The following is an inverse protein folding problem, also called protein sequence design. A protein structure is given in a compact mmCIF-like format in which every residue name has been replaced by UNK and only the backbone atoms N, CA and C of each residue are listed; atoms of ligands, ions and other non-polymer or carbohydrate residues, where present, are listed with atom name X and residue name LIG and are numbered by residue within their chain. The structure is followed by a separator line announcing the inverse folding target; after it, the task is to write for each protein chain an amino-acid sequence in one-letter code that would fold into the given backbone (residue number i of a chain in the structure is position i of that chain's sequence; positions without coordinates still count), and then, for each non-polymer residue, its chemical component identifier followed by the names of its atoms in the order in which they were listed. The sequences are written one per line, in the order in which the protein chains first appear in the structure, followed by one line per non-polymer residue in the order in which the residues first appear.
data_IF_584690282658
#
_entry.id   IF_584690282658
#
_cell.length_a   1.000
_cell.length_b   1.000
_cell.length_c   1.000
_cell.angle_alpha   90.00
_cell.angle_beta   90.00
_cell.angle_gamma   90.00
#
_symmetry.space_group_name_H-M   'P 1'
#
loop_
_entity.id
_entity.type
_entity.pdbx_description
1 polymer ?
#
# COMPACT_ATOMS: atom_id res chain seq x y z
N UNK A 1 63.48 16.99 -71.05
CA UNK A 1 64.40 17.30 -69.67
C UNK A 1 63.34 17.96 -68.21
N UNK A 2 63.29 17.86 -67.44
CA UNK A 2 63.19 18.20 -66.21
C UNK A 2 62.02 19.12 -65.87
N UNK A 3 61.36 19.21 -64.71
CA UNK A 3 61.42 18.46 -62.97
C UNK A 3 60.36 19.15 -62.57
N UNK A 4 60.29 19.00 -61.34
CA UNK A 4 58.94 19.00 -60.26
C UNK A 4 58.03 17.63 -60.02
N UNK A 5 57.45 17.08 -59.51
CA UNK A 5 57.61 17.10 -58.16
C UNK A 5 56.89 17.79 -57.49
N UNK A 6 55.45 17.22 -57.13
CA UNK A 6 54.60 17.47 -55.39
C UNK A 6 54.15 16.03 -55.59
N UNK A 7 54.87 16.01 -54.33
CA UNK A 7 54.55 14.95 -53.05
C UNK A 7 53.38 14.86 -52.33
N UNK A 8 52.34 15.08 -52.18
CA UNK A 8 51.48 15.05 -51.27
C UNK A 8 51.43 14.14 -50.17
N UNK A 9 52.35 14.52 -49.07
CA UNK A 9 52.35 14.33 -47.79
C UNK A 9 51.24 15.04 -47.00
N UNK A 10 50.41 14.10 -47.10
CA UNK A 10 49.11 13.89 -45.85
C UNK A 10 49.28 12.67 -44.95
N UNK A 11 49.56 12.67 -43.94
CA UNK A 11 49.61 11.75 -42.68
C UNK A 11 48.30 10.80 -43.25
N UNK A 12 48.16 9.44 -42.83
CA UNK A 12 46.98 8.30 -42.91
C UNK A 12 46.37 8.67 -41.72
N UNK A 13 45.05 8.59 -41.82
CA UNK A 13 43.79 8.79 -40.62
C UNK A 13 43.96 8.08 -39.49
N UNK A 14 44.46 8.43 -38.40
CA UNK A 14 44.49 7.68 -36.97
C UNK A 14 43.51 6.75 -36.72
N UNK A 15 43.50 5.49 -36.58
CA UNK A 15 42.18 4.62 -35.84
C UNK A 15 41.29 5.39 -34.70
N UNK A 16 39.84 5.23 -34.30
CA UNK A 16 39.59 5.83 -33.31
C UNK A 16 39.78 5.51 -31.98
N UNK A 17 40.50 6.88 -31.19
CA UNK A 17 40.85 6.87 -29.90
C UNK A 17 39.25 6.44 -28.95
N UNK A 18 39.97 5.27 -28.70
CA UNK A 18 38.81 4.74 -27.40
C UNK A 18 38.70 5.75 -26.62
N UNK A 19 37.38 7.01 -26.54
CA UNK A 19 37.29 7.73 -25.67
C UNK A 19 36.41 6.94 -24.63
N UNK A 20 37.51 7.05 -23.82
CA UNK A 20 36.47 7.05 -22.10
C UNK A 20 35.65 7.58 -21.71
N UNK A 21 34.25 6.93 -21.52
CA UNK A 21 33.19 8.33 -20.88
C UNK A 21 33.89 8.21 -19.65
N UNK A 22 34.26 9.35 -19.82
CA UNK A 22 34.44 10.34 -18.60
C UNK A 22 33.40 11.23 -18.32
N UNK A 23 32.39 10.26 -18.34
CA UNK A 23 31.29 11.40 -17.58
C UNK A 23 31.63 11.55 -16.47
N UNK A 24 31.95 12.23 -15.80
CA UNK A 24 31.51 12.88 -14.14
C UNK A 24 30.13 11.47 -14.11
N UNK A 25 30.20 10.52 -13.22
CA UNK A 25 29.22 9.56 -12.81
C UNK A 25 28.74 11.02 -11.89
N UNK A 26 27.79 11.61 -11.71
CA UNK A 26 26.88 12.41 -10.80
C UNK A 26 26.53 11.30 -9.77
N UNK A 27 27.24 11.88 -8.55
CA UNK A 27 27.40 11.34 -7.32
C UNK A 27 25.65 10.66 -6.97
N UNK A 28 25.63 9.94 -6.18
CA UNK A 28 24.36 9.37 -6.14
C UNK A 28 23.64 10.06 -5.44
N UNK A 29 24.02 10.97 -4.38
CA UNK A 29 23.85 12.27 -3.63
C UNK A 29 23.58 13.70 -4.75
N UNK A 30 24.31 13.88 -6.02
CA UNK A 30 23.73 14.52 -6.75
C UNK A 30 22.73 14.68 -7.57
N UNK A 31 22.38 12.99 -7.70
CA UNK A 31 20.83 12.87 -8.58
C UNK A 31 20.10 13.00 -7.59
N UNK A 32 20.11 12.50 -6.03
CA UNK A 32 19.11 13.04 -5.52
C UNK A 32 18.78 14.70 -5.34
N UNK A 33 20.10 15.21 -4.88
CA UNK A 33 20.17 17.08 -4.75
C UNK A 33 18.94 17.52 -5.86
N UNK A 34 19.33 16.58 -7.57
CA UNK A 34 19.11 17.15 -8.58
C UNK A 34 17.55 16.72 -8.55
N UNK A 35 16.73 15.30 -8.41
CA UNK A 35 15.86 15.50 -7.85
C UNK A 35 14.38 16.14 -6.41
N UNK A 36 16.07 16.92 -6.39
CA UNK A 36 15.16 17.82 -5.00
C UNK A 36 14.95 19.32 -5.64
N UNK A 37 13.94 19.68 -5.74
CA UNK A 37 13.34 21.22 -6.25
C UNK A 37 13.71 22.06 -5.18
N UNK A 38 14.76 23.08 -5.49
CA UNK A 38 15.53 24.19 -4.25
C UNK A 38 14.43 25.10 -3.86
N UNK A 39 13.89 25.34 -3.00
CA UNK A 39 12.92 26.04 -2.49
C UNK A 39 12.69 25.33 -0.37
N UNK A 40 14.03 25.70 -0.05
CA UNK A 40 14.36 26.11 1.10
C UNK A 40 15.35 26.55 1.73
N UNK A 41 15.44 28.09 1.67
CA UNK A 41 16.64 28.89 2.16
C UNK A 41 16.58 28.80 3.32
N UNK A 42 17.75 28.60 4.19
CA UNK A 42 18.24 28.55 5.38
C UNK A 42 19.41 29.76 5.60
N UNK A 43 19.22 30.74 6.75
CA UNK A 43 20.06 31.61 6.74
C UNK A 43 21.18 31.48 7.14
N UNK A 44 22.68 32.36 7.42
CA UNK A 44 23.58 31.71 7.71
C UNK A 44 24.01 32.11 8.93
N UNK A 45 24.80 30.51 9.54
CA UNK A 45 25.47 30.72 10.55
C UNK A 45 26.35 31.98 10.95
N UNK A 46 26.48 32.65 11.97
CA UNK A 46 27.60 33.48 12.52
C UNK A 46 27.11 34.55 13.22
N UNK A 47 26.40 34.78 14.21
CA UNK A 47 26.90 35.32 15.57
C UNK A 47 27.09 35.03 16.65
N UNK A 48 27.91 35.44 18.27
CA UNK A 48 27.48 35.07 19.36
C UNK A 48 26.91 34.97 20.24
N UNK A 49 26.70 34.40 20.89
CA UNK A 49 25.73 34.31 22.55
C UNK A 49 26.48 35.19 23.64
N UNK A 50 26.37 36.28 24.00
CA UNK A 50 26.58 36.22 25.42
C UNK A 50 25.72 35.82 26.52
N UNK A 51 26.76 34.62 27.38
CA UNK A 51 26.30 34.17 28.85
C UNK A 51 25.80 35.63 29.65
N UNK A 52 24.70 35.23 30.63
CA UNK A 52 24.65 35.81 31.36
C UNK A 52 23.51 35.80 31.94
N UNK A 53 23.67 34.61 33.74
CA UNK A 53 23.07 33.95 34.36
C UNK A 53 22.78 35.52 35.37
N UNK A 54 21.29 35.65 35.94
CA UNK A 54 21.30 36.16 37.22
C UNK A 54 19.80 36.12 37.49
N UNK A 55 18.96 35.14 38.37
CA UNK A 55 17.52 35.93 38.63
C UNK A 55 17.61 37.11 39.34
N UNK A 56 15.76 37.20 39.38
CA UNK A 56 15.61 38.26 40.50
C UNK A 56 13.71 38.10 40.20
N UNK A 57 13.14 37.76 41.23
CA UNK A 57 11.72 37.96 41.44
C UNK A 57 10.78 38.73 41.51
N UNK A 58 9.83 39.35 40.74
CA UNK A 58 8.59 40.28 41.23
C UNK A 58 7.10 39.60 40.08
N UNK A 59 6.26 39.37 40.99
CA UNK A 59 5.02 39.21 40.35
C UNK A 59 4.49 40.14 39.45
N UNK A 60 3.56 39.72 38.32
CA UNK A 60 2.10 39.95 38.18
C UNK A 60 1.55 39.75 36.42
N UNK A 61 0.18 39.32 36.87
CA UNK A 61 -0.33 38.14 35.84
C UNK A 61 -1.18 38.97 34.11
N UNK A 62 -1.15 37.78 33.83
CA UNK A 62 -2.58 37.34 32.81
C UNK A 62 -1.94 36.81 31.90
N UNK A 63 -2.85 35.54 31.54
CA UNK A 63 -3.65 35.09 31.22
C UNK A 63 -2.92 34.38 29.30
N UNK A 64 -2.85 33.27 29.14
CA UNK A 64 -2.75 32.57 27.94
C UNK A 64 -3.02 31.33 28.30
N UNK A 65 -3.95 30.80 27.07
CA UNK A 65 -4.89 29.65 26.88
C UNK A 65 -3.70 28.29 27.04
N UNK A 66 -4.11 27.30 27.61
CA UNK A 66 -3.18 25.59 27.00
C UNK A 66 -4.32 24.96 26.71
N UNK A 67 -4.40 24.69 25.42
CA UNK A 67 -5.34 23.64 24.26
C UNK A 67 -4.56 22.35 25.21
N UNK A 68 -5.41 21.48 26.19
CA UNK A 68 -4.90 20.01 26.69
C UNK A 68 -5.35 19.56 25.37
N UNK A 69 -4.49 18.75 24.70
CA UNK A 69 -4.22 17.59 24.06
C UNK A 69 -4.65 16.45 24.99
N UNK A 70 -6.22 15.88 25.30
CA UNK A 70 -6.36 14.70 25.83
C UNK A 70 -5.49 13.30 25.20
N UNK A 71 -4.86 13.26 25.86
CA UNK A 71 -4.14 12.01 25.79
C UNK A 71 -5.46 10.60 26.05
N UNK A 72 -5.99 9.62 25.26
CA UNK A 72 -6.50 8.52 25.00
C UNK A 72 -6.17 7.90 25.48
N UNK A 73 -6.36 7.14 27.04
CA UNK A 73 -5.89 6.25 27.79
C UNK A 73 -6.53 5.02 27.59
N UNK A 74 -6.16 4.44 25.95
CA UNK A 74 -7.53 3.22 26.15
C UNK A 74 -6.99 2.11 27.56
N UNK A 75 -6.17 2.05 28.13
CA UNK A 75 -6.18 1.51 29.37
C UNK A 75 -7.30 1.40 30.09
N UNK A 76 -7.75 2.35 30.13
CA UNK A 76 -9.01 2.73 31.37
C UNK A 76 -10.11 2.85 31.14
N UNK A 77 -9.91 2.89 29.55
CA UNK A 77 -11.29 2.19 28.42
C UNK A 77 -11.67 1.03 29.05
N UNK A 78 -10.78 0.14 28.78
CA UNK A 78 -10.89 -1.21 28.48
C UNK A 78 -11.48 -1.43 30.22
N UNK A 79 -11.01 -0.93 31.28
CA UNK A 79 -11.12 -1.04 32.23
C UNK A 79 -12.53 -0.93 32.98
N UNK A 80 -12.95 0.08 32.21
CA UNK A 80 -14.20 0.52 32.23
C UNK A 80 -15.58 -0.27 31.89
N UNK A 81 -15.36 -0.96 30.59
CA UNK A 81 -15.86 -1.82 30.13
C UNK A 81 -15.52 -3.26 30.59
N UNK A 82 -15.07 -3.98 32.19
CA UNK A 82 -15.49 -4.45 32.92
C UNK A 82 -14.80 -5.49 32.17
N UNK A 83 -14.02 -5.37 30.91
CA UNK A 83 -12.96 -6.31 30.78
C UNK A 83 -11.84 -6.56 31.30
N UNK A 84 -11.29 -7.08 32.88
CA UNK A 84 -10.18 -7.12 33.30
C UNK A 84 -9.84 -8.25 33.28
N UNK A 85 -8.56 -8.68 33.21
CA UNK A 85 -7.64 -9.62 32.84
C UNK A 85 -8.04 -10.64 34.16
N UNK A 86 -8.84 -11.37 34.23
CA UNK A 86 -8.82 -12.12 35.50
C UNK A 86 -8.48 -14.06 35.19
N UNK A 87 -7.43 -14.05 35.66
CA UNK A 87 -6.51 -15.69 36.10
C UNK A 87 -6.44 -16.51 34.40
N UNK A 88 -5.15 -16.41 34.07
CA UNK A 88 -5.12 -17.34 33.36
C UNK A 88 -4.93 -19.05 34.14
N UNK A 89 -6.22 -19.85 34.00
CA UNK A 89 -5.59 -21.21 34.36
C UNK A 89 -4.49 -21.75 33.72
N UNK A 90 -3.59 -22.73 34.72
CA UNK A 90 -2.77 -23.69 34.24
C UNK A 90 -3.59 -24.76 33.19
N UNK A 91 -2.95 -25.05 32.17
CA UNK A 91 -3.35 -25.64 31.27
C UNK A 91 -3.00 -27.50 31.30
N UNK A 92 -3.47 -28.43 31.83
CA UNK A 92 -2.74 -29.69 31.46
C UNK A 92 -2.76 -30.06 30.20
N UNK A 93 -2.03 -30.49 29.86
CA UNK A 93 -1.73 -31.35 28.37
C UNK A 93 -2.31 -32.62 28.07
N UNK A 94 -3.34 -32.38 26.83
CA UNK A 94 -3.69 -33.58 25.97
C UNK A 94 -5.05 -33.09 25.27
N UNK A 95 -4.79 -33.52 24.29
CA UNK A 95 -4.96 -33.87 22.80
C UNK A 95 -5.34 -33.00 21.73
N UNK A 96 -4.35 -32.38 21.16
CA UNK A 96 -5.28 -31.71 19.94
C UNK A 96 -6.27 -32.16 18.83
N UNK A 97 -7.72 -31.82 19.06
CA UNK A 97 -8.73 -32.18 17.87
C UNK A 97 -9.25 -30.58 17.14
N UNK A 98 -9.11 -30.49 16.07
CA UNK A 98 -9.43 -29.10 15.21
C UNK A 98 -10.90 -29.48 15.67
N UNK A 99 -11.38 -27.95 15.89
CA UNK A 99 -13.18 -27.40 15.96
C UNK A 99 -13.46 -26.52 15.19
N UNK A 100 -12.17 -25.72 14.69
CA UNK A 100 -12.45 -24.69 13.23
C UNK A 100 -11.70 -25.15 11.98
N UNK A 101 -12.74 -25.82 11.48
CA UNK A 101 -12.73 -26.51 10.19
C UNK A 101 -14.02 -26.68 9.38
N UNK A 102 -14.59 -25.01 9.72
CA UNK A 102 -15.93 -25.44 8.16
C UNK A 102 -16.26 -23.92 8.21
N UNK A 103 -15.32 -23.38 7.24
CA UNK A 103 -16.34 -22.23 6.20
C UNK A 103 -15.61 -21.65 5.39
N UNK A 104 -15.25 -22.30 4.68
CA UNK A 104 -14.98 -22.34 2.87
C UNK A 104 -15.83 -22.77 2.25
N UNK A 105 -16.87 -22.17 1.19
CA UNK A 105 -17.93 -22.83 0.21
C UNK A 105 -17.15 -23.87 -0.43
N UNK A 106 -16.43 -24.94 -0.42
CA UNK A 106 -16.54 -25.65 -1.66
C UNK A 106 -16.82 -25.27 -3.09
N UNK A 107 -15.84 -24.87 -3.51
CA UNK A 107 -16.23 -24.55 -5.02
C UNK A 107 -16.03 -25.96 -5.74
N UNK A 108 -16.62 -26.61 -6.29
CA UNK A 108 -16.90 -27.93 -6.62
C UNK A 108 -16.03 -28.08 -8.12
N UNK A 109 -15.03 -28.27 -8.65
CA UNK A 109 -14.06 -28.20 -10.03
C UNK A 109 -14.40 -30.12 -10.14
N UNK A 110 -14.93 -30.07 -11.45
CA UNK A 110 -14.89 -30.66 -12.46
C UNK A 110 -15.94 -31.94 -11.73
N UNK A 111 -16.95 -32.01 -12.80
CA UNK A 111 -18.21 -33.44 -12.95
C UNK A 111 -17.61 -34.12 -14.44
N UNK A 112 -17.00 -35.66 -14.02
CA UNK A 112 -17.32 -36.55 -15.47
C UNK A 112 -19.14 -37.23 -14.69
N UNK A 113 -19.77 -37.57 -15.63
CA UNK A 113 -20.99 -37.76 -15.42
C UNK A 113 -20.87 -39.16 -15.19
N UNK A 114 -21.36 -39.87 -14.37
CA UNK A 114 -21.88 -41.64 -14.23
C UNK A 114 -23.26 -41.41 -13.50
N UNK A 115 -23.96 -42.46 -14.76
CA UNK A 115 -25.68 -42.76 -14.44
C UNK A 115 -25.60 -44.11 -13.13
N UNK A 116 -27.28 -43.52 -12.83
CA UNK A 116 -27.66 -45.16 -12.07
C UNK A 116 -28.28 -44.94 -10.96
N UNK A 117 -29.22 -44.98 -11.05
CA UNK A 117 -30.10 -45.76 -9.49
C UNK A 117 -30.88 -45.42 -8.36
N UNK A 118 -31.33 -44.67 -8.47
CA UNK A 118 -32.67 -45.09 -6.92
C UNK A 118 -32.52 -45.15 -5.49
N UNK A 119 -33.08 -44.24 -4.69
CA UNK A 119 -33.59 -44.30 -3.79
C UNK A 119 -34.67 -43.60 -2.91
N UNK A 120 -35.46 -43.58 -3.25
CA UNK A 120 -36.78 -42.84 -2.46
C UNK A 120 -36.52 -43.34 -0.72
N UNK A 121 -36.70 -42.04 0.34
CA UNK A 121 -37.19 -41.56 1.51
C UNK A 121 -37.99 -40.76 1.46
N UNK A 122 -39.55 -40.46 1.86
CA UNK A 122 -40.04 -39.67 3.21
C UNK A 122 -39.66 -38.07 2.76
N UNK A 123 -41.14 -37.57 2.69
CA UNK A 123 -41.64 -36.40 2.78
C UNK A 123 -42.05 -36.14 4.62
N UNK A 124 -41.64 -34.90 4.97
CA UNK A 124 -41.98 -35.11 6.38
C UNK A 124 -42.15 -33.48 6.21
N UNK A 125 -43.59 -33.15 5.70
CA UNK A 125 -44.40 -31.80 5.55
C UNK A 125 -44.27 -31.10 6.60
N UNK A 126 -43.44 -29.88 6.37
CA UNK A 126 -43.75 -28.58 7.11
C UNK A 126 -43.97 -27.48 5.96
N UNK A 127 -45.20 -27.14 5.81
CA UNK A 127 -45.66 -26.49 4.93
C UNK A 127 -45.64 -25.13 5.74
N UNK A 128 -44.57 -24.35 5.30
CA UNK A 128 -44.65 -22.77 5.55
C UNK A 128 -45.04 -22.01 4.31
N UNK A 129 -45.77 -21.51 3.67
CA UNK A 129 -46.56 -20.95 2.49
C UNK A 129 -45.31 -19.55 2.50
N UNK A 130 -44.04 -19.69 2.19
CA UNK A 130 -43.32 -18.60 1.70
C UNK A 130 -43.63 -18.40 0.56
N UNK A 131 -44.82 -17.15 0.19
CA UNK A 131 -45.23 -16.35 -1.13
C UNK A 131 -44.12 -16.38 -2.16
N UNK A 132 -42.95 -16.74 -3.14
CA UNK A 132 -42.58 -15.91 -3.79
C UNK A 132 -42.05 -14.81 -4.06
N UNK A 133 -41.78 -13.73 -3.18
CA UNK A 133 -41.23 -12.65 -3.74
C UNK A 133 -39.95 -12.58 -4.55
N UNK A 134 -40.20 -12.23 -5.24
CA UNK A 134 -38.31 -12.26 -5.96
C UNK A 134 -37.26 -11.43 -4.86
N UNK A 135 -36.33 -12.56 -4.95
CA UNK A 135 -35.60 -12.43 -3.77
C UNK A 135 -34.36 -11.77 -4.87
N UNK A 136 -34.41 -10.52 -4.32
CA UNK A 136 -33.36 -9.47 -5.05
C UNK A 136 -32.00 -10.54 -4.86
N UNK A 137 -31.56 -10.56 -5.76
CA UNK A 137 -30.38 -11.81 -5.96
C UNK A 137 -29.05 -10.99 -5.98
N UNK A 138 -28.40 -10.71 -5.07
CA UNK A 138 -27.37 -9.40 -3.88
C UNK A 138 -26.23 -10.03 -5.00
N UNK A 139 -25.86 -11.28 -5.11
CA UNK A 139 -24.72 -11.72 -5.88
C UNK A 139 -24.34 -11.20 -7.15
N UNK A 140 -25.82 -11.03 -8.07
CA UNK A 140 -25.90 -10.68 -9.95
C UNK A 140 -25.88 -8.91 -9.29
N UNK A 141 -26.48 -8.32 -8.26
CA UNK A 141 -26.19 -7.07 -7.65
C UNK A 141 -24.88 -5.88 -7.39
N UNK A 142 -23.76 -7.13 -6.89
CA UNK A 142 -22.50 -6.35 -6.58
C UNK A 142 -21.95 -6.93 -8.04
N UNK A 143 -21.96 -8.12 -8.74
CA UNK A 143 -21.46 -8.04 -9.78
C UNK A 143 -21.60 -7.42 -11.07
N UNK A 144 -22.69 -6.89 -11.31
CA UNK A 144 -23.21 -5.71 -12.10
C UNK A 144 -22.55 -4.77 -11.43
N UNK A 145 -22.54 -3.97 -10.33
CA UNK A 145 -22.62 -2.57 -9.66
C UNK A 145 -21.18 -2.29 -10.04
N UNK A 146 -21.17 -1.22 -11.03
CA UNK A 146 -19.81 -0.23 -11.41
C UNK A 146 -18.95 -0.04 -10.11
N UNK A 147 -17.59 -0.07 -10.36
CA UNK A 147 -17.43 0.48 -9.42
C UNK A 147 -17.28 1.49 -8.87
N UNK A 148 -17.55 2.84 -9.86
CA UNK A 148 -17.98 4.47 -9.54
C UNK A 148 -19.15 4.33 -9.26
N UNK A 149 -20.00 3.29 -9.13
CA UNK A 149 -21.83 3.36 -8.15
C UNK A 149 -21.03 2.68 -6.72
N UNK A 150 -20.26 1.99 -6.48
CA UNK A 150 -19.92 1.85 -4.69
C UNK A 150 -20.29 2.72 -3.82
N UNK A 151 -20.27 2.02 -2.65
CA UNK A 151 -19.85 3.21 -1.51
C UNK A 151 -18.53 3.45 -1.34
N UNK A 152 -18.26 4.33 -0.58
CA UNK A 152 -16.66 4.91 -0.48
C UNK A 152 -15.95 3.80 0.65
N UNK A 153 -16.39 2.87 1.65
CA UNK A 153 -16.20 1.88 2.05
C UNK A 153 -15.59 0.77 1.64
N UNK A 154 -16.48 0.43 0.58
CA UNK A 154 -16.39 -0.80 -0.55
C UNK A 154 -14.98 -0.36 -1.67
N UNK A 155 -15.25 0.93 -1.78
CA UNK A 155 -14.19 1.43 -2.62
C UNK A 155 -12.62 1.06 -1.94
N UNK A 156 -12.69 1.91 -0.85
CA UNK A 156 -11.54 1.42 -0.29
C UNK A 156 -11.13 0.28 -0.12
N UNK A 157 -12.33 -0.82 -0.13
CA UNK A 157 -11.85 -2.32 0.25
C UNK A 157 -11.42 -2.88 -1.14
N UNK A 158 -11.32 -2.49 -2.55
CA UNK A 158 -10.95 -2.78 -3.54
C UNK A 158 -9.38 -2.49 -3.54
N UNK A 159 -9.20 -0.89 -3.53
CA UNK A 159 -7.73 -0.27 -3.42
C UNK A 159 -6.89 -0.56 -2.11
N UNK A 160 -7.80 -1.39 -0.91
CA UNK A 160 -6.63 -1.93 0.06
C UNK A 160 -6.48 -3.23 -0.99
N UNK A 161 -7.13 -4.09 -1.36
CA UNK A 161 -7.19 -5.27 -1.74
C UNK A 161 -5.84 -5.36 -2.74
N UNK A 162 -6.15 -4.54 -3.55
CA UNK A 162 -5.03 -4.12 -4.54
C UNK A 162 -4.15 -4.02 -4.31
N UNK A 163 -3.85 -2.92 -3.52
CA UNK A 163 -2.78 -2.74 -2.87
C UNK A 163 -1.90 -3.64 -2.02
N UNK A 164 -2.71 -4.53 -1.79
CA UNK A 164 -2.05 -5.78 -0.76
C UNK A 164 -1.30 -6.62 -1.65
N UNK A 165 -2.34 -6.73 -2.90
CA UNK A 165 -2.11 -8.05 -3.67
C UNK A 165 -1.04 -7.96 -4.70
N UNK A 166 -0.73 -6.75 -5.25
CA UNK A 166 0.24 -6.15 -6.21
C UNK A 166 1.62 -6.01 -5.18
N UNK A 167 2.40 -5.98 -6.45
CA UNK A 167 4.16 -6.21 -6.22
C UNK A 167 4.39 -4.86 -6.18
N UNK A 168 4.24 -3.97 -6.86
CA UNK A 168 4.72 -2.81 -7.48
C UNK A 168 3.51 -1.60 -6.38
N UNK A 169 4.05 -0.20 -6.44
CA UNK A 169 2.89 0.64 -5.72
C UNK A 169 1.83 0.89 -6.57
N UNK A 170 0.64 1.16 -6.25
CA UNK A 170 -0.71 1.57 -6.98
C UNK A 170 -0.54 3.13 -6.75
N UNK A 171 -1.61 4.02 -7.80
CA UNK A 171 -1.82 5.20 -7.27
C UNK A 171 -2.10 5.84 -6.47
N UNK A 172 -2.06 6.58 -5.59
CA UNK A 172 -2.30 7.16 -4.46
C UNK A 172 -4.05 7.73 -4.43
N UNK A 173 -5.00 7.09 -3.85
CA UNK A 173 -6.54 7.49 -4.08
C UNK A 173 -6.58 8.29 -2.74
N UNK A 174 -6.04 9.35 -3.06
CA UNK A 174 -5.74 10.80 -2.24
C UNK A 174 -7.77 10.82 -1.61
N UNK A 175 -8.78 11.39 -3.01
CA UNK A 175 -9.85 11.59 -2.56
C UNK A 175 -10.83 10.91 -1.90
N UNK A 176 -10.51 9.46 -2.22
CA UNK A 176 -11.22 8.81 -1.69
C UNK A 176 -11.28 8.41 -0.23
N UNK A 177 -9.60 8.62 0.28
CA UNK A 177 -8.82 8.46 1.49
C UNK A 177 -9.81 9.76 2.39
N UNK A 178 -9.42 11.06 1.93
CA UNK A 178 -10.16 12.35 2.68
C UNK A 178 -11.61 12.11 2.37
N UNK A 179 -11.79 11.80 1.89
CA UNK A 179 -13.68 11.82 1.79
C UNK A 179 -14.17 10.39 3.14
N UNK A 180 -13.19 9.48 3.29
CA UNK A 180 -13.57 8.82 4.42
C UNK A 180 -12.92 9.42 5.74
N UNK A 181 -12.74 10.05 5.67
CA UNK A 181 -11.60 10.33 6.86
C UNK A 181 -12.64 11.77 7.67
N UNK A 182 -13.13 12.57 6.44
CA UNK A 182 -14.06 13.46 6.87
C UNK A 182 -15.52 12.79 7.43
N UNK A 183 -15.51 12.06 7.18
CA UNK A 183 -17.09 11.25 7.22
C UNK A 183 -16.88 10.20 8.37
N UNK A 184 -15.96 10.07 8.48
CA UNK A 184 -15.42 9.43 10.16
C UNK A 184 -15.18 10.30 11.17
N UNK A 185 -15.01 11.55 11.11
CA UNK A 185 -14.72 12.56 11.50
C UNK A 185 -16.17 13.24 12.10
N UNK A 186 -17.62 13.27 10.84
CA UNK A 186 -18.43 13.58 11.11
C UNK A 186 -19.09 12.68 12.02
N UNK A 187 -19.10 11.29 11.65
CA UNK A 187 -19.68 10.21 12.44
C UNK A 187 -19.18 10.22 13.95
N UNK A 188 -18.00 10.21 14.45
CA UNK A 188 -17.39 10.77 15.39
C UNK A 188 -17.82 11.57 16.59
N UNK A 189 -17.72 13.16 16.03
CA UNK A 189 -18.62 14.20 16.30
C UNK A 189 -20.19 13.68 16.85
N UNK A 190 -21.11 13.53 16.22
CA UNK A 190 -22.19 12.71 16.28
C UNK A 190 -22.60 11.55 17.53
N UNK A 191 -21.68 10.67 17.46
CA UNK A 191 -21.64 9.58 18.21
C UNK A 191 -21.38 10.36 19.68
N UNK A 192 -20.76 11.14 19.71
CA UNK A 192 -20.05 11.83 21.05
C UNK A 192 -21.15 12.74 21.64
N UNK A 193 -21.61 13.18 20.90
CA UNK A 193 -23.24 14.20 21.02
C UNK A 193 -24.10 13.37 21.70
N UNK A 194 -24.65 12.55 20.65
CA UNK A 194 -25.78 11.84 21.46
C UNK A 194 -25.28 10.78 22.38
N UNK A 195 -23.90 9.63 22.69
CA UNK A 195 -23.98 9.14 23.52
C UNK A 195 -23.87 10.60 25.04
N UNK A 196 -23.26 11.87 25.10
CA UNK A 196 -23.97 12.57 26.09
C UNK A 196 -25.16 13.12 26.41
N UNK A 197 -25.94 12.95 25.68
CA UNK A 197 -27.15 13.63 25.97
C UNK A 197 -28.21 12.18 26.94
N UNK A 198 -28.26 12.43 28.01
CA UNK A 198 -29.46 11.89 29.05
C UNK A 198 -30.68 11.33 28.99
N UNK A 199 -30.63 11.83 27.27
CA UNK A 199 -32.26 11.40 26.87
C UNK A 199 -32.22 10.43 26.00
N UNK A 200 -30.84 9.73 25.72
CA UNK A 200 -30.97 8.82 24.96
C UNK A 200 -31.26 7.54 25.12
N UNK A 201 -32.15 6.70 24.72
CA UNK A 201 -32.88 5.34 25.38
C UNK A 201 -31.52 4.26 25.01
N UNK A 202 -31.95 3.19 25.58
CA UNK A 202 -31.06 1.66 25.32
C UNK A 202 -30.81 1.64 24.18
N UNK A 203 -32.11 1.65 23.47
CA UNK A 203 -32.11 1.11 22.19
C UNK A 203 -30.85 2.04 21.40
N UNK A 204 -31.20 3.27 21.23
CA UNK A 204 -30.52 4.31 20.70
C UNK A 204 -28.54 4.05 21.04
N UNK A 205 -28.62 3.84 22.58
CA UNK A 205 -27.27 3.56 23.14
C UNK A 205 -26.42 2.05 22.09
N UNK A 206 -27.67 1.14 22.30
CA UNK A 206 -27.19 -0.06 21.35
C UNK A 206 -26.74 -0.21 19.53
N UNK A 207 -27.82 1.02 19.11
CA UNK A 207 -27.26 1.37 17.77
C UNK A 207 -26.03 2.33 17.68
N UNK A 208 -25.94 2.92 18.60
CA UNK A 208 -24.04 3.43 18.99
C UNK A 208 -23.33 3.10 18.98
N UNK A 209 -23.52 2.02 19.91
CA UNK A 209 -22.39 0.87 19.94
C UNK A 209 -21.90 0.17 18.45
N UNK A 210 -22.85 -0.02 17.55
CA UNK A 210 -22.85 -0.70 16.44
C UNK A 210 -22.04 0.34 15.65
N UNK A 211 -22.86 1.51 15.43
CA UNK A 211 -22.25 2.74 14.38
C UNK A 211 -20.43 3.01 15.20
N UNK A 212 -20.21 2.74 16.13
CA UNK A 212 -18.79 2.99 17.20
C UNK A 212 -17.98 1.88 16.53
N UNK A 213 -18.65 0.71 16.48
CA UNK A 213 -18.18 -0.71 16.15
C UNK A 213 -17.39 0.04 14.31
N UNK A 214 -18.56 -0.22 13.69
CA UNK A 214 -18.34 0.08 12.47
C UNK A 214 -17.26 1.46 11.72
N UNK A 215 -17.69 1.92 12.41
CA UNK A 215 -15.70 3.28 12.64
C UNK A 215 -14.81 2.70 12.77
N UNK A 216 -14.63 1.84 13.91
CA UNK A 216 -13.62 1.11 14.04
C UNK A 216 -12.61 0.02 13.02
N UNK A 217 -13.74 -0.42 12.34
CA UNK A 217 -13.70 -1.12 10.76
C UNK A 217 -12.96 -0.26 9.90
N UNK A 218 -13.55 0.40 9.64
CA UNK A 218 -13.56 1.47 8.77
C UNK A 218 -11.86 2.25 8.84
N UNK A 219 -11.54 2.97 10.48
CA UNK A 219 -10.40 3.35 10.80
C UNK A 219 -8.87 2.40 10.72
N UNK A 220 -9.50 0.72 10.69
CA UNK A 220 -8.33 -0.27 10.75
C UNK A 220 -8.29 -0.37 8.84
N UNK A 221 -9.50 -0.44 8.27
CA UNK A 221 -9.26 -0.44 6.49
C UNK A 221 -8.04 1.08 5.77
N UNK A 222 -8.35 2.14 6.08
CA UNK A 222 -7.36 3.11 5.81
C UNK A 222 -5.76 2.89 6.98
N UNK A 223 -5.95 2.64 8.19
CA UNK A 223 -4.28 2.65 8.36
C UNK A 223 -3.61 0.94 7.75
N UNK A 224 -4.44 0.34 7.78
CA UNK A 224 -3.66 -0.79 6.74
C UNK A 224 -3.42 -0.61 5.58
N UNK A 225 -4.44 -0.29 4.56
CA UNK A 225 -4.15 0.64 3.65
C UNK A 225 -2.38 1.26 3.44
N UNK A 226 -2.87 2.33 4.59
CA UNK A 226 -1.18 3.46 4.37
C UNK A 226 -0.34 2.59 4.61
N UNK A 227 -0.43 1.60 5.69
CA UNK A 227 0.91 0.56 6.39
C UNK A 227 1.60 0.02 5.24
N UNK A 228 0.63 -0.61 4.51
CA UNK A 228 0.86 -1.26 3.58
C UNK A 228 1.85 -0.99 1.90
N UNK A 229 1.23 0.49 2.16
CA UNK A 229 1.86 1.49 0.88
C UNK A 229 3.22 2.15 1.58
N UNK A 230 3.07 2.30 2.74
CA UNK A 230 4.72 2.75 3.27
C UNK A 230 5.76 1.66 3.36
N UNK A 231 5.62 0.04 3.91
CA UNK A 231 5.99 -1.07 3.62
C UNK A 231 6.59 -1.10 2.16
N UNK A 232 5.52 -0.73 0.86
CA UNK A 232 6.53 -0.96 -0.18
C UNK A 232 6.97 -0.04 -0.94
N UNK A 233 7.13 1.38 -0.06
CA UNK A 233 7.66 2.43 -0.30
C UNK A 233 9.39 2.27 0.50
N UNK A 234 9.48 1.84 1.52
CA UNK A 234 10.10 1.78 2.32
C UNK A 234 11.41 0.66 1.86
N UNK A 235 10.51 -0.68 1.37
CA UNK A 235 11.37 -1.04 0.78
C UNK A 235 11.56 -0.99 -0.44
N UNK A 236 11.38 -0.17 -1.40
CA UNK A 236 11.17 0.27 -2.61
C UNK A 236 12.54 1.66 -2.83
N UNK A 237 12.39 2.08 -2.01
CA UNK A 237 12.56 3.56 -1.79
C UNK A 237 13.56 4.43 -2.71
N UNK A 238 14.44 3.59 -3.14
CA UNK A 238 16.06 3.91 -3.93
C UNK A 238 15.23 3.87 -5.06
N UNK A 239 14.83 2.67 -5.31
CA UNK A 239 13.59 2.70 -6.78
C UNK A 239 12.98 4.07 -6.91
N UNK A 240 12.25 4.19 -6.43
CA UNK A 240 11.49 5.01 -5.84
C UNK A 240 11.86 6.48 -6.49
N UNK A 241 12.81 6.76 -5.68
CA UNK A 241 13.59 7.94 -5.62
C UNK A 241 14.35 8.45 -6.48
N UNK A 242 15.08 7.40 -7.73
CA UNK A 242 15.82 7.68 -8.72
C UNK A 242 14.70 7.95 -9.86
N UNK A 243 13.24 7.26 -9.91
CA UNK A 243 12.48 7.03 -11.08
C UNK A 243 10.92 8.14 -10.60
N UNK A 244 11.66 9.16 -11.48
CA UNK A 244 10.74 10.36 -11.61
C UNK A 244 9.19 9.96 -11.79
N UNK A 245 8.76 9.15 -12.65
CA UNK A 245 7.78 8.95 -13.27
C UNK A 245 6.95 8.17 -12.64
N UNK A 246 7.38 7.47 -11.11
CA UNK A 246 6.64 6.57 -9.57
C UNK A 246 6.34 7.85 -8.63
N UNK A 247 6.71 9.35 -8.81
CA UNK A 247 6.71 10.09 -8.09
C UNK A 247 5.07 10.86 -8.10
N UNK A 248 4.40 10.15 -9.39
CA UNK A 248 2.81 10.84 -9.15
C UNK A 248 1.80 9.62 -8.91
N UNK A 249 2.16 8.29 -8.54
CA UNK A 249 1.80 7.35 -7.85
C UNK A 249 2.05 7.59 -6.84
N UNK A 250 2.37 8.68 -5.88
CA UNK A 250 2.70 8.64 -4.12
C UNK A 250 2.33 9.92 -3.89
N UNK A 251 1.65 10.02 -2.40
CA UNK A 251 0.98 11.37 -1.96
C UNK A 251 2.40 12.25 -1.95
N UNK A 252 2.31 13.30 -1.39
CA UNK A 252 3.40 14.46 -1.11
C UNK A 252 4.13 14.09 -0.11
N UNK A 253 3.23 13.66 1.02
CA UNK A 253 3.83 12.87 2.34
C UNK A 253 4.54 11.66 2.29
N UNK A 254 3.88 10.83 1.17
CA UNK A 254 4.50 9.62 1.26
C UNK A 254 6.07 9.82 0.09
N UNK A 255 5.94 10.60 -0.68
CA UNK A 255 7.31 10.88 -1.74
C UNK A 255 8.78 11.74 -0.64
N UNK A 256 7.58 12.60 0.14
CA UNK A 256 8.89 12.85 1.20
C UNK A 256 9.49 12.46 2.02
N UNK A 257 8.29 11.11 2.54
CA UNK A 257 9.03 10.25 3.34
C UNK A 257 10.08 9.58 2.84
N UNK A 258 9.78 8.94 0.95
CA UNK A 258 10.46 7.98 0.57
C UNK A 258 12.24 8.77 0.63
N UNK A 259 12.04 9.94 0.23
CA UNK A 259 13.51 10.82 0.04
C UNK A 259 14.29 10.69 1.52
N UNK A 260 13.89 11.69 2.56
CA UNK A 260 14.23 11.21 3.53
C UNK A 260 14.64 9.82 4.26
N UNK A 261 13.80 8.60 4.10
CA UNK A 261 13.98 7.35 4.40
C UNK A 261 15.47 6.98 3.39
N UNK A 262 15.78 7.50 2.11
CA UNK A 262 17.06 7.08 1.31
C UNK A 262 18.07 7.75 2.11
N UNK A 263 17.42 9.20 2.13
CA UNK A 263 19.06 10.31 3.04
C UNK A 263 19.67 9.36 3.67
N UNK A 264 18.45 9.13 4.81
CA UNK A 264 18.49 8.45 5.98
C UNK A 264 19.43 7.19 5.66
N UNK A 265 19.01 6.33 5.29
CA UNK A 265 19.54 4.87 4.69
C UNK A 265 21.72 5.39 4.31
N UNK A 266 21.14 6.13 2.96
CA UNK A 266 22.74 6.19 2.36
C UNK A 266 23.27 7.24 3.59
N UNK A 267 23.20 8.23 4.35
CA UNK A 267 24.13 8.80 5.85
C UNK A 267 24.73 7.54 6.65
N UNK A 268 23.63 6.92 6.81
CA UNK A 268 23.97 5.63 7.78
C UNK A 268 24.94 4.42 7.05
N UNK A 269 24.64 4.00 6.04
CA UNK A 269 25.44 3.04 5.72
C UNK A 269 27.15 3.92 4.98
N UNK A 270 26.96 5.12 4.86
CA UNK A 270 28.02 6.22 4.51
C UNK A 270 29.14 5.87 6.20
N UNK A 271 28.63 6.11 6.52
CA UNK A 271 28.78 6.54 8.29
C UNK A 271 29.87 4.60 8.82
N UNK A 272 28.60 3.97 8.61
CA UNK A 272 29.20 2.44 9.19
C UNK A 272 30.17 2.11 8.15
N UNK A 273 30.29 1.92 7.04
CA UNK A 273 31.11 0.96 6.10
C UNK A 273 31.80 1.70 5.13
N UNK A 274 30.97 2.34 4.04
CA UNK A 274 31.22 3.12 2.51
C UNK A 274 32.62 4.08 2.62
N UNK A 275 32.67 4.32 4.11
CA UNK A 275 33.57 5.79 4.18
C UNK A 275 34.92 4.67 4.08
N UNK A 276 35.21 3.66 4.71
CA UNK A 276 36.06 2.65 4.74
C UNK A 276 36.47 1.43 3.31
N UNK A 277 35.76 1.95 2.45
CA UNK A 277 35.50 1.07 1.62
C UNK A 277 36.65 1.85 0.57
N UNK A 278 37.16 1.18 -0.29
CA UNK A 278 37.76 2.52 -1.59
C UNK A 278 36.82 2.86 -2.39
N UNK A 279 37.01 3.75 -3.26
CA UNK A 279 36.01 4.64 -3.90
C UNK A 279 34.78 3.92 -4.77
N UNK A 280 35.29 3.06 -5.57
CA UNK A 280 35.14 1.72 -6.59
C UNK A 280 33.86 1.11 -5.91
N UNK A 281 33.76 1.26 -4.86
CA UNK A 281 33.02 -0.03 -3.84
C UNK A 281 31.88 0.88 -3.25
N UNK A 282 31.97 2.12 -2.92
CA UNK A 282 31.28 3.21 -2.74
C UNK A 282 29.53 3.60 -3.36
N UNK A 283 29.55 3.06 -4.43
CA UNK A 283 28.17 2.99 -4.74
C UNK A 283 27.17 2.25 -4.55
N UNK A 284 26.14 2.77 -3.80
CA UNK A 284 25.00 1.78 -3.81
C UNK A 284 23.70 1.89 -5.21
N UNK A 285 23.99 1.96 -6.52
CA UNK A 285 22.88 2.49 -7.29
C UNK A 285 23.59 1.21 -8.07
N UNK A 286 24.68 0.86 -8.39
CA UNK A 286 25.11 0.00 -9.36
C UNK A 286 24.73 -1.11 -10.13
N UNK A 287 24.13 -1.53 -11.35
CA UNK A 287 24.11 -2.64 -12.14
C UNK A 287 25.16 -3.21 -12.86
N UNK A 288 25.02 -4.63 -12.40
CA UNK A 288 26.37 -4.97 -12.97
C UNK A 288 26.08 -5.97 -14.30
N UNK A 289 26.87 -6.33 -15.08
CA UNK A 289 26.70 -6.74 -16.85
C UNK A 289 25.73 -7.60 -16.47
N UNK A 290 25.71 -8.63 -15.61
CA UNK A 290 25.07 -9.83 -15.76
C UNK A 290 23.12 -9.28 -15.81
N UNK A 291 22.81 -7.96 -15.26
CA UNK A 291 21.54 -7.57 -14.97
C UNK A 291 21.04 -7.27 -13.92
N UNK A 292 21.94 -7.86 -12.80
CA UNK A 292 21.70 -8.18 -11.49
C UNK A 292 22.10 -6.19 -10.71
N UNK A 293 21.19 -5.77 -10.04
CA UNK A 293 20.98 -4.06 -9.51
C UNK A 293 20.97 -4.12 -7.99
N UNK A 294 21.83 -3.48 -7.84
CA UNK A 294 22.06 -3.07 -6.31
C UNK A 294 20.29 -2.66 -5.51
N UNK A 295 19.74 -1.62 -6.94
CA UNK A 295 18.36 -0.95 -6.31
C UNK A 295 17.41 -2.24 -6.71
N UNK A 296 16.66 -2.37 -5.27
CA UNK A 296 15.73 -3.40 -5.40
C UNK A 296 14.52 -3.01 -5.92
N UNK A 297 13.44 -3.41 -7.07
CA UNK A 297 12.77 -3.34 -7.70
C UNK A 297 11.41 -4.40 -7.33
N UNK A 298 10.06 -4.03 -7.76
CA UNK A 298 9.20 -4.68 -7.70
C UNK A 298 9.44 -5.49 -8.86
N UNK A 299 8.94 -7.07 -8.42
CA UNK A 299 9.07 -8.30 -9.11
C UNK A 299 7.56 -8.59 -10.00
N UNK A 300 7.65 -8.14 -10.78
CA UNK A 300 6.12 -8.21 -11.71
C UNK A 300 6.12 -9.85 -12.04
N UNK A 301 7.04 -10.73 -11.93
CA UNK A 301 6.80 -12.71 -12.70
C UNK A 301 6.41 -13.14 -10.94
N UNK A 302 5.61 -12.66 -10.27
CA UNK A 302 5.31 -13.19 -8.75
C UNK A 302 3.38 -13.33 -9.57
N UNK A 303 3.12 -14.67 -9.43
CA UNK A 303 1.71 -15.06 -10.04
C UNK A 303 0.61 -14.18 -8.87
N UNK A 304 -0.22 -13.85 -8.89
CA UNK A 304 -1.25 -13.12 -8.30
C UNK A 304 -2.80 -13.90 -9.17
N UNK A 305 -3.37 -14.35 -7.74
CA UNK A 305 -5.31 -14.21 -7.69
C UNK A 305 -5.84 -13.26 -8.41
N UNK A 306 -6.39 -13.31 -9.39
CA UNK A 306 -7.63 -12.35 -10.10
C UNK A 306 -8.69 -13.11 -10.16
N UNK A 307 -9.75 -12.05 -10.35
CA UNK A 307 -11.38 -12.08 -10.09
C UNK A 307 -11.63 -11.19 -11.86
N UNK A 308 -12.03 -11.73 -12.97
CA UNK A 308 -12.11 -10.90 -14.63
C UNK A 308 -13.81 -10.20 -13.98
N UNK A 309 -13.47 -8.55 -14.13
CA UNK A 309 -14.95 -7.95 -14.11
C UNK A 309 -15.64 -7.79 -15.77
N UNK A 310 -14.64 -7.63 -16.24
CA UNK A 310 -14.47 -7.24 -17.97
C UNK A 310 -13.78 -8.07 -18.55
N UNK A 311 -14.35 -8.73 -19.84
CA UNK A 311 -13.89 -9.32 -20.65
C UNK A 311 -12.73 -9.21 -21.62
N UNK A 312 -11.33 -9.86 -21.07
CA UNK A 312 -9.90 -9.09 -21.33
C UNK A 312 -9.20 -9.70 -22.23
N UNK A 313 -10.23 -10.66 -23.33
CA UNK A 313 -9.26 -11.21 -23.92
C UNK A 313 -8.23 -12.50 -23.73
N UNK A 314 -7.73 -12.74 -24.80
CA UNK A 314 -7.07 -13.76 -24.51
C UNK A 314 -5.18 -13.10 -24.17
N UNK A 315 -4.45 -14.02 -23.02
CA UNK A 315 -3.41 -13.84 -22.86
C UNK A 315 -2.79 -15.11 -23.11
N UNK A 316 -1.25 -14.91 -23.30
CA UNK A 316 -0.35 -15.81 -23.90
C UNK A 316 0.59 -15.99 -22.44
N UNK A 317 0.67 -17.57 -22.13
CA UNK A 317 1.20 -18.10 -21.06
C UNK A 317 2.44 -18.28 -21.96
N UNK A 318 3.48 -18.53 -20.43
CA UNK A 318 5.14 -18.55 -20.82
C UNK A 318 4.83 -20.11 -21.84
N UNK A 319 4.12 -21.09 -21.21
CA UNK A 319 3.59 -22.28 -22.19
C UNK A 319 3.71 -21.99 -23.50
N UNK A 320 3.18 -21.01 -24.03
CA UNK A 320 2.80 -20.99 -25.54
C UNK A 320 1.22 -21.18 -25.31
N UNK A 321 0.24 -21.65 -24.68
CA UNK A 321 -0.88 -21.85 -24.99
C UNK A 321 -1.39 -20.20 -24.25
N UNK A 322 -2.63 -19.76 -24.79
CA UNK A 322 -3.55 -18.77 -24.81
C UNK A 322 -4.41 -19.24 -23.61
N UNK A 323 -4.75 -18.59 -22.86
CA UNK A 323 -5.78 -18.49 -21.79
C UNK A 323 -6.62 -17.66 -21.94
N UNK A 324 -7.96 -17.79 -22.14
CA UNK A 324 -9.08 -16.72 -22.36
C UNK A 324 -9.45 -15.92 -20.92
N UNK A 325 -9.12 -14.90 -20.53
CA UNK A 325 -9.98 -14.40 -19.25
C UNK A 325 -11.49 -13.53 -19.63
N UNK A 326 -12.15 -14.40 -19.29
CA UNK A 326 -13.48 -13.79 -19.86
C UNK A 326 -14.01 -13.47 -17.97
N UNK A 327 -15.28 -12.59 -18.61
CA UNK A 327 -16.07 -12.22 -17.40
C UNK A 327 -16.73 -13.39 -16.42
N UNK A 328 -16.68 -13.20 -14.99
CA UNK A 328 -16.75 -14.18 -13.89
C UNK A 328 -15.84 -14.96 -13.95
N UNK A 329 -14.82 -14.97 -14.12
CA UNK A 329 -14.05 -16.12 -13.97
C UNK A 329 -12.65 -15.79 -13.38
N UNK A 330 -12.11 -16.51 -12.49
CA UNK A 330 -10.95 -16.28 -11.85
C UNK A 330 -9.69 -17.49 -12.19
N UNK A 331 -8.49 -16.37 -12.12
CA UNK A 331 -7.25 -17.10 -12.69
C UNK A 331 -6.06 -16.74 -11.86
N UNK A 332 -5.29 -17.45 -11.64
CA UNK A 332 -3.97 -17.35 -10.91
C UNK A 332 -2.75 -17.50 -12.35
N UNK A 333 -2.26 -15.68 -12.22
CA UNK A 333 -1.54 -15.54 -13.64
C UNK A 333 -0.52 -14.55 -13.45
N UNK A 334 0.50 -13.91 -13.98
CA UNK A 334 1.80 -13.48 -13.79
C UNK A 334 1.32 -11.95 -13.43
N UNK A 335 1.72 -11.39 -12.60
CA UNK A 335 1.24 -10.11 -12.61
C UNK A 335 1.82 -8.69 -13.83
N UNK A 336 2.76 -9.65 -14.52
CA UNK A 336 3.65 -8.91 -15.74
C UNK A 336 2.50 -9.09 -16.70
N UNK A 337 1.52 -10.48 -16.53
CA UNK A 337 0.41 -10.55 -17.85
C UNK A 337 -0.84 -8.97 -17.62
N UNK A 338 -1.10 -9.00 -16.47
CA UNK A 338 -2.31 -9.20 -16.40
C UNK A 338 -2.13 -7.03 -15.45
N UNK A 339 -0.97 -6.21 -15.13
CA UNK A 339 -1.32 -5.06 -14.72
C UNK A 339 -1.53 -3.79 -15.30
N UNK A 340 -1.78 -4.14 -16.75
CA UNK A 340 -2.86 -3.38 -17.34
C UNK A 340 -3.62 -3.31 -17.30
N UNK A 341 -4.63 -4.27 -16.97
CA UNK A 341 -6.56 -4.71 -16.66
C UNK A 341 -6.28 -4.53 -14.94
N UNK A 342 -5.65 -4.60 -14.25
CA UNK A 342 -5.88 -4.19 -12.97
C UNK A 342 -5.34 -2.68 -12.59
N UNK A 343 -4.57 -1.68 -13.63
CA UNK A 343 -4.84 -0.57 -13.79
C UNK A 343 -5.79 0.26 -14.16
N UNK A 344 -7.03 -0.56 -15.25
CA UNK A 344 -8.04 -0.14 -15.47
C UNK A 344 -9.24 -0.51 -14.85
N UNK A 345 -9.07 -1.30 -13.98
CA UNK A 345 -10.26 -1.84 -13.10
C UNK A 345 -10.77 -2.93 -13.62
N UNK A 346 -10.23 -3.38 -14.69
CA UNK A 346 -11.26 -4.52 -15.27
C UNK A 346 -11.00 -5.84 -14.47
N UNK A 347 -9.75 -5.78 -13.93
CA UNK A 347 -9.59 -6.81 -13.41
C UNK A 347 -9.31 -6.86 -11.96
N UNK A 348 -9.72 -7.44 -10.52
CA UNK A 348 -9.66 -6.90 -9.64
C UNK A 348 -8.26 -8.27 -8.68
N UNK A 349 -7.91 -8.10 -7.87
CA UNK A 349 -6.96 -9.05 -6.89
C UNK A 349 -7.45 -9.27 -6.06
N UNK A 350 -8.08 -10.67 -5.84
CA UNK A 350 -8.81 -11.19 -4.82
C UNK A 350 -7.70 -11.38 -3.20
#
# INVERSE_FOLDING_TARGET
MSFFSDTDDSPPPQPPSNRTPSAAASSFTDRLRSTISPALSHPPLGQPIPSSSSYDASGSGSRKEERAVSEFDEEAYYRELGIADDDEPEVPSTPTSNIFGSLSPARNIYGIPHDGAGRERVEAGFGMDLREGNATNWEEIDEEMEIEDMDDVRKMGLVWTRERGTTDIMPWEGELVDALLDKLEQQQKMVSALRSDPQTSEEEHFKLMLVQTEMERVKYLVRSYVRTRLHKIEKFSYHITLSPELHNLLSGAELSHAQRYTELLHTHFQHSVLDSLPESFRRLDETYGDGTSMVTKPNKQIPILIYVRKDCGEINLESGEEALLAKGTTHLVKYSLIERWIKLGWVEVL
#
